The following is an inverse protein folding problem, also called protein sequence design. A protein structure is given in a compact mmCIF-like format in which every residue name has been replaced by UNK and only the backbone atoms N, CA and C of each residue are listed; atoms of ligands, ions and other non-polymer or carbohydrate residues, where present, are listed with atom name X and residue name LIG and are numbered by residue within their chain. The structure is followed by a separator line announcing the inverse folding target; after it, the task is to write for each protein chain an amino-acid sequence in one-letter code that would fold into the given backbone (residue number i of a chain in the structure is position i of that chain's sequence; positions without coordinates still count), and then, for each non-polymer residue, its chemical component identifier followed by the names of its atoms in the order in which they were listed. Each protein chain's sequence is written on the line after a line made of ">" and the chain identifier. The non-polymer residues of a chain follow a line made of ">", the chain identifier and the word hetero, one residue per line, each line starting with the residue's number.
data_IF_017314966177
#
_entry.id   IF_017314966177
#
_cell.length_a   1.000
_cell.length_b   1.000
_cell.length_c   1.000
_cell.angle_alpha   90.00
_cell.angle_beta   90.00
_cell.angle_gamma   90.00
#
_symmetry.space_group_name_H-M   'P 1'
#
loop_
_entity.id
_entity.type
_entity.pdbx_description
1 polymer ?
#
# COMPACT_ATOMS: atom_id res chain seq x y z
N UNK A 1 -13.46 6.78 10.58
CA UNK A 1 -12.11 6.47 9.82
C UNK A 1 -12.12 6.02 8.74
N UNK A 2 -11.96 6.05 7.54
CA UNK A 2 -12.36 5.74 6.29
C UNK A 2 -10.87 5.07 5.90
N UNK A 3 -10.62 3.94 5.30
CA UNK A 3 -10.01 2.60 4.99
C UNK A 3 -10.15 1.98 3.33
N UNK A 4 -8.94 2.15 3.14
CA UNK A 4 -8.71 1.21 1.73
C UNK A 4 -7.88 0.01 1.75
N UNK A 5 -9.05 -1.45 1.70
CA UNK A 5 -8.75 -2.29 1.80
C UNK A 5 -7.89 -2.88 0.63
N UNK A 6 -6.63 -3.99 0.74
CA UNK A 6 -6.23 -4.26 -0.65
C UNK A 6 -5.46 -5.53 -0.32
N UNK A 7 -4.96 -6.92 -1.08
CA UNK A 7 -4.10 -7.20 -1.12
C UNK A 7 -3.21 -7.76 -1.58
N UNK A 8 -2.26 -8.19 -0.57
CA UNK A 8 -0.99 -8.09 -1.31
C UNK A 8 -0.58 -9.84 -0.79
N UNK A 9 0.10 -10.98 -1.90
CA UNK A 9 0.01 -12.43 -1.45
C UNK A 9 -1.20 -12.66 -0.58
N UNK A 10 -1.97 -12.81 -0.71
CA UNK A 10 -3.37 -13.24 0.07
C UNK A 10 -3.33 -12.61 1.79
N UNK A 11 -2.79 -11.73 1.80
CA UNK A 11 -3.02 -11.25 3.31
C UNK A 11 -3.73 -9.93 2.97
N UNK A 12 -4.37 -9.11 3.79
CA UNK A 12 -5.25 -7.85 3.87
C UNK A 12 -4.95 -6.80 4.69
N UNK A 13 -4.63 -5.65 3.79
CA UNK A 13 -3.82 -4.67 4.52
C UNK A 13 -4.98 -3.42 4.58
N UNK A 14 -4.55 -2.45 5.38
CA UNK A 14 -5.52 -1.30 4.73
C UNK A 14 -4.50 -0.39 5.29
N UNK A 15 -5.09 1.08 4.25
CA UNK A 15 -4.07 2.24 4.67
C UNK A 15 -5.55 3.63 4.87
N UNK A 16 -5.03 4.56 5.40
CA UNK A 16 -6.31 5.37 5.45
C UNK A 16 -6.46 6.12 4.11
N UNK A 17 -7.58 6.14 4.11
CA UNK A 17 -8.28 6.73 3.27
C UNK A 17 -8.28 8.32 2.88
N UNK A 18 -7.33 9.01 3.98
CA UNK A 18 -7.08 10.29 3.66
C UNK A 18 -5.72 10.42 3.13
N UNK A 19 -4.94 9.07 2.95
CA UNK A 19 -3.60 9.10 2.38
C UNK A 19 -3.59 8.85 1.27
N UNK A 20 -4.82 8.32 0.50
CA UNK A 20 -5.20 8.44 -1.06
C UNK A 20 -5.46 9.10 -1.69
N UNK A 21 -4.82 9.40 -3.34
CA UNK A 21 -5.14 10.18 -3.77
C UNK A 21 -6.02 9.43 -4.68
N UNK A 22 -5.72 8.58 -5.88
CA UNK A 22 -6.95 7.98 -6.29
C UNK A 22 -6.21 6.24 -6.18
N UNK A 23 -7.32 5.36 -6.52
CA UNK A 23 -6.84 4.12 -7.30
C UNK A 23 -6.66 3.90 -8.55
N UNK A 24 -5.82 3.18 -9.23
CA UNK A 24 -5.89 3.06 -11.06
C UNK A 24 -6.26 1.30 -11.26
N UNK A 25 -6.35 1.42 -12.47
CA UNK A 25 -6.16 0.25 -12.94
C UNK A 25 -4.36 -0.01 -13.27
N UNK A 26 -3.85 -1.07 -13.55
CA UNK A 26 -2.46 -1.31 -13.78
C UNK A 26 -2.31 -0.44 -14.99
N UNK A 27 -1.22 -0.19 -15.71
CA UNK A 27 -0.62 1.12 -16.35
C UNK A 27 0.69 0.86 -17.23
N UNK A 28 0.73 1.06 -18.02
CA UNK A 28 2.31 1.30 -18.63
C UNK A 28 3.89 1.52 -17.64
N UNK A 29 4.87 0.69 -17.33
CA UNK A 29 5.55 1.15 -16.54
C UNK A 29 6.97 1.15 -17.19
N UNK A 30 7.32 2.55 -16.91
CA UNK A 30 9.06 2.46 -17.66
C UNK A 30 9.64 2.16 -16.37
N UNK A 31 10.57 1.47 -16.29
CA UNK A 31 11.80 1.12 -15.77
C UNK A 31 12.32 1.84 -16.31
N UNK A 32 13.34 2.77 -14.96
CA UNK A 32 14.71 3.19 -14.79
C UNK A 32 15.28 2.66 -14.05
N UNK A 33 16.98 2.84 -15.10
CA UNK A 33 18.28 1.61 -14.81
C UNK A 33 18.83 2.58 -13.40
N UNK A 34 19.16 1.36 -12.51
CA UNK A 34 20.59 1.89 -11.73
C UNK A 34 18.90 2.73 -10.52
N UNK A 35 17.80 2.58 -10.36
CA UNK A 35 17.09 2.82 -9.28
C UNK A 35 17.21 1.89 -7.96
N UNK A 36 16.87 2.07 -6.62
CA UNK A 36 16.53 1.45 -5.99
C UNK A 36 16.24 -0.03 -6.17
N UNK A 37 16.24 -0.70 -5.45
CA UNK A 37 15.98 -1.93 -6.20
C UNK A 37 14.06 -2.02 -5.63
N UNK A 38 13.59 -1.19 -4.60
CA UNK A 38 12.13 -1.10 -4.72
C UNK A 38 11.47 -0.21 -5.22
N UNK A 39 12.06 -0.01 -6.44
CA UNK A 39 11.55 1.23 -7.10
C UNK A 39 11.03 0.04 -8.48
N UNK A 40 9.74 0.17 -8.98
CA UNK A 40 9.51 -0.56 -10.12
C UNK A 40 9.74 0.21 -11.22
N UNK A 41 9.26 1.64 -11.32
CA UNK A 41 10.03 2.38 -12.12
C UNK A 41 8.96 3.52 -12.21
N UNK A 42 8.67 4.23 -13.51
CA UNK A 42 7.60 5.23 -13.70
C UNK A 42 6.40 5.35 -13.65
N UNK A 43 5.44 5.64 -13.66
CA UNK A 43 4.30 5.80 -14.32
C UNK A 43 4.13 7.12 -15.11
N UNK A 44 3.01 7.69 -15.84
CA UNK A 44 2.51 9.15 -16.44
C UNK A 44 0.95 8.76 -16.42
N UNK A 45 0.68 9.94 -15.18
CA UNK A 45 -0.54 9.80 -14.92
C UNK A 45 -1.09 11.07 -14.97
N UNK A 46 -2.13 11.28 -16.46
CA UNK A 46 -2.51 12.65 -16.87
C UNK A 46 -1.02 14.17 -16.47
N UNK A 47 -0.57 13.29 -17.26
CA UNK A 47 0.98 14.10 -17.46
C UNK A 47 2.20 14.08 -16.52
N UNK A 48 1.35 13.58 -14.81
CA UNK A 48 2.31 13.80 -13.86
C UNK A 48 3.33 12.53 -14.08
N UNK A 49 4.27 12.92 -13.50
CA UNK A 49 5.10 11.51 -13.20
C UNK A 49 5.42 11.00 -11.93
N UNK A 50 4.99 9.76 -11.91
CA UNK A 50 4.81 9.30 -10.83
C UNK A 50 5.99 8.33 -10.21
N UNK A 51 6.77 8.06 -9.33
CA UNK A 51 7.35 6.60 -9.18
C UNK A 51 6.36 6.19 -8.21
N UNK A 52 6.82 4.20 -8.95
CA UNK A 52 5.89 3.58 -9.01
C UNK A 52 6.89 2.64 -7.61
N UNK A 53 6.64 2.07 -6.44
CA UNK A 53 7.42 1.33 -5.64
C UNK A 53 6.54 -0.09 -5.40
N UNK A 54 7.51 -0.92 -5.57
CA UNK A 54 7.28 -2.48 -5.35
C UNK A 54 6.75 -2.09 -3.34
N UNK A 55 5.25 -2.68 -3.68
CA UNK A 55 5.13 -3.39 -1.82
C UNK A 55 5.05 -4.71 -1.80
N UNK A 56 5.36 -5.57 -2.25
CA UNK A 56 5.99 -6.26 -1.50
C UNK A 56 7.56 -6.21 -1.22
N UNK A 57 7.78 -6.15 -2.00
CA UNK A 57 9.83 -5.49 -1.24
C UNK A 57 9.49 -4.67 0.02
N UNK A 58 9.07 -3.89 -0.04
CA UNK A 58 8.39 -3.02 1.36
C UNK A 58 8.09 -3.55 2.46
N UNK A 59 7.05 -4.04 2.13
CA UNK A 59 6.48 -5.11 3.29
C UNK A 59 6.93 -6.74 3.39
N UNK A 60 7.87 -6.63 2.52
CA UNK A 60 8.99 -7.90 2.86
C UNK A 60 8.18 -9.48 2.81
N UNK A 61 7.29 -9.57 1.67
CA UNK A 61 6.04 -10.97 1.62
C UNK A 61 6.92 -10.77 -0.04
N UNK A 62 6.57 -11.82 -0.02
CA UNK A 62 6.97 -12.75 -1.48
C UNK A 62 5.85 -12.24 -2.56
N UNK A 63 6.43 -12.35 -3.82
CA UNK A 63 5.29 -12.00 -4.55
C UNK A 63 4.44 -13.02 -4.87
N UNK A 64 3.04 -13.30 -4.87
CA UNK A 64 2.51 -14.23 -5.07
C UNK A 64 2.29 -14.21 -6.59
N UNK A 65 1.05 -15.72 -6.85
CA UNK A 65 0.91 -15.98 -8.50
C UNK A 65 -0.25 -15.53 -9.12
N UNK A 66 -0.85 -14.48 -8.43
CA UNK A 66 -1.63 -13.67 -9.08
C UNK A 66 -1.08 -12.37 -9.35
N UNK A 67 -1.62 -11.69 -10.28
CA UNK A 67 -1.17 -10.57 -11.32
C UNK A 67 -1.93 -9.61 -10.40
N UNK A 68 -0.57 -8.21 -10.31
CA UNK A 68 -0.84 -7.25 -9.87
C UNK A 68 -1.82 -6.45 -10.57
N UNK A 69 -3.34 -5.80 -10.02
CA UNK A 69 -4.37 -5.62 -10.74
C UNK A 69 -4.35 -3.95 -10.58
N UNK A 70 -3.89 -3.65 -9.15
CA UNK A 70 -4.21 -2.34 -9.15
C UNK A 70 -3.10 -1.33 -8.62
N UNK A 71 -3.18 0.12 -8.96
CA UNK A 71 -2.28 1.46 -8.38
C UNK A 71 -2.85 2.02 -7.46
N UNK A 72 -2.60 2.16 -6.28
CA UNK A 72 -2.64 2.82 -5.10
C UNK A 72 -2.03 4.17 -5.40
N UNK A 73 -2.50 5.32 -5.87
CA UNK A 73 -1.54 6.45 -5.68
C UNK A 73 -1.84 7.55 -4.44
N UNK A 74 -0.75 7.32 -3.41
CA UNK A 74 -0.46 7.78 -2.39
C UNK A 74 0.30 9.27 -2.46
N UNK A 75 -0.67 10.42 -1.53
CA UNK A 75 -0.36 11.92 -1.38
C UNK A 75 0.27 11.68 -0.12
N UNK A 76 1.54 12.19 -0.20
CA UNK A 76 2.37 12.02 1.20
C UNK A 76 3.06 13.99 0.82
N UNK A 77 3.62 14.01 2.20
CA UNK A 77 3.49 15.40 2.31
C UNK A 77 4.21 16.30 1.46
N UNK A 78 5.10 16.02 0.98
CA UNK A 78 6.15 16.14 -0.52
C UNK A 78 6.03 16.14 -1.63
N UNK A 79 5.31 14.83 -1.89
CA UNK A 79 5.40 14.19 -3.11
C UNK A 79 4.44 13.12 -3.59
N UNK A 80 3.82 12.89 -4.53
CA UNK A 80 3.11 11.65 -4.97
C UNK A 80 3.42 10.33 -5.00
N UNK A 81 3.51 9.23 -4.86
CA UNK A 81 4.02 8.18 -4.94
C UNK A 81 2.76 7.33 -5.47
N UNK A 82 3.31 6.04 -6.07
CA UNK A 82 1.96 4.92 -6.07
C UNK A 82 2.61 3.29 -6.25
N UNK A 83 2.00 2.64 -5.38
CA UNK A 83 2.18 1.17 -5.42
C UNK A 83 1.58 0.29 -5.54
N UNK A 84 1.88 -0.16 -6.48
CA UNK A 84 1.18 -1.91 -6.86
C UNK A 84 1.01 -2.91 -5.90
N UNK A 85 -0.60 -3.38 -6.18
CA UNK A 85 -0.78 -4.37 -5.57
C UNK A 85 -1.61 -5.51 -5.65
N UNK A 86 -1.59 -6.33 -5.46
CA UNK A 86 -2.61 -7.19 -6.20
C UNK A 86 -4.09 -7.26 -6.80
N UNK A 87 -4.79 -6.28 -5.42
CA UNK A 87 -5.92 -6.23 -5.93
C UNK A 87 -6.64 -5.21 -4.97
N UNK A 88 -7.23 -4.10 -4.86
CA UNK A 88 -8.25 -3.51 -3.98
C UNK A 88 -9.14 -4.08 -3.97
N UNK A 89 -9.93 -4.38 -3.12
CA UNK A 89 -10.76 -5.25 -2.52
C UNK A 89 -12.15 -4.11 -2.06
N UNK A 90 -11.79 -3.19 -1.06
CA UNK A 90 -12.88 -1.98 -0.88
C UNK A 90 -12.71 -0.96 -0.15
N UNK A 91 -13.22 -0.22 -0.16
CA UNK A 91 -13.20 1.18 0.97
C UNK A 91 -14.20 1.34 2.25
N UNK A 92 -13.71 0.82 3.60
CA UNK A 92 -14.42 1.11 4.49
C UNK A 92 -14.41 1.99 5.29
N UNK A 93 -15.45 2.34 6.37
CA UNK A 93 -15.37 2.57 7.28
C UNK A 93 -15.14 2.13 8.76
N UNK A 94 -14.57 2.62 9.41
CA UNK A 94 -14.15 2.00 10.83
C UNK A 94 -14.26 2.74 11.72
N UNK A 95 -14.59 2.33 13.30
CA UNK A 95 -14.49 2.94 13.90
C UNK A 95 -12.54 2.82 14.85
N UNK A 96 -12.04 4.28 14.82
CA UNK A 96 -10.76 4.14 15.60
C UNK A 96 -10.51 3.18 16.79
N UNK A 97 -11.83 2.68 17.64
CA UNK A 97 -11.71 1.74 19.10
C UNK A 97 -11.29 0.45 18.16
N UNK A 98 -12.04 -0.09 16.99
CA UNK A 98 -11.55 -1.22 16.38
C UNK A 98 -10.35 -1.70 16.14
N UNK A 99 -9.30 -0.87 16.09
CA UNK A 99 -8.06 -1.27 15.82
C UNK A 99 -7.47 -2.04 16.78
N UNK A 100 -6.70 -2.98 17.21
CA UNK A 100 -6.25 -3.41 18.15
C UNK A 100 -4.41 -2.99 17.56
N UNK A 101 -3.98 -2.90 18.82
CA UNK A 101 -2.61 -2.56 18.74
C UNK A 101 -1.93 -3.91 18.96
N UNK A 102 -0.45 -3.99 18.19
CA UNK A 102 0.07 -5.26 18.11
C UNK A 102 1.67 -4.78 18.32
N UNK A 103 2.09 -5.70 19.45
CA UNK A 103 3.55 -5.55 19.68
C UNK A 103 4.56 -5.45 18.25
N UNK A 104 4.73 -5.16 17.96
CA UNK A 104 5.97 -4.86 16.83
C UNK A 104 7.40 -4.44 16.89
N UNK A 105 8.41 -4.94 16.25
CA UNK A 105 9.64 -4.73 16.32
C UNK A 105 9.81 -3.46 15.52
N UNK A 106 11.40 -2.79 15.73
CA UNK A 106 11.57 -1.36 15.34
C UNK A 106 11.68 -2.17 13.22
N UNK A 107 11.38 -3.18 13.03
CA UNK A 107 11.76 -2.92 11.58
C UNK A 107 9.98 -3.13 11.16
N UNK A 108 8.82 -3.24 11.97
CA UNK A 108 7.72 -3.42 11.49
C UNK A 108 7.11 -2.07 12.16
N UNK A 109 7.53 -0.79 12.65
CA UNK A 109 6.59 0.32 13.24
C UNK A 109 5.96 1.33 12.15
N UNK A 110 6.04 0.41 11.46
CA UNK A 110 4.85 0.76 9.71
C UNK A 110 3.41 0.69 10.40
N UNK A 111 3.25 -1.06 11.18
CA UNK A 111 2.46 -1.84 11.82
C UNK A 111 1.60 -0.69 12.78
N UNK A 112 0.25 -0.42 12.14
CA UNK A 112 -0.46 0.36 13.74
C UNK A 112 -1.22 -0.69 14.08
N UNK A 113 -1.64 -1.01 13.59
CA UNK A 113 -2.27 -2.54 14.41
C UNK A 113 -3.13 -3.76 13.46
N UNK A 114 -3.87 -4.19 14.01
CA UNK A 114 -4.81 -4.94 12.69
C UNK A 114 -6.36 -4.93 13.64
N UNK A 115 -7.12 -5.23 12.49
CA UNK A 115 -8.75 -5.22 12.49
C UNK A 115 -9.41 -6.65 12.49
N UNK A 116 -9.60 -7.04 13.76
CA UNK A 116 -10.29 -8.63 13.51
C UNK A 116 -11.39 -8.49 13.32
N UNK A 117 -11.54 -8.56 11.79
CA UNK A 117 -13.19 -8.87 11.26
C UNK A 117 -13.51 -10.23 11.70
N UNK A 118 -14.84 -10.74 11.98
CA UNK A 118 -15.22 -12.25 12.27
C UNK A 118 -14.76 -13.28 10.89
N UNK A 119 -14.66 -12.96 9.71
CA UNK A 119 -14.42 -13.68 8.68
C UNK A 119 -12.72 -13.18 8.18
N UNK A 120 -12.04 -12.56 8.91
CA UNK A 120 -10.64 -11.71 7.93
C UNK A 120 -10.21 -11.01 9.42
N UNK A 121 -8.44 -10.93 9.07
CA UNK A 121 -7.88 -10.27 9.63
C UNK A 121 -7.42 -9.06 8.69
N UNK A 122 -7.30 -8.13 9.16
CA UNK A 122 -6.58 -6.65 7.91
C UNK A 122 -5.82 -6.16 9.03
N UNK A 123 -4.82 -5.49 8.38
CA UNK A 123 -3.23 -5.15 8.64
C UNK A 123 -3.76 -3.94 8.51
N UNK A 124 -3.61 -3.15 9.56
CA UNK A 124 -3.57 -1.49 9.09
C UNK A 124 -2.18 -0.71 9.00
N UNK A 125 -1.38 -0.28 8.31
CA UNK A 125 -0.65 0.30 8.03
C UNK A 125 -0.15 1.51 8.18
N UNK A 126 1.12 2.42 8.41
CA UNK A 126 1.08 3.48 8.28
C UNK A 126 1.85 3.85 7.31
N UNK A 127 1.32 4.05 6.04
CA UNK A 127 1.90 4.23 4.10
C UNK A 127 3.41 5.10 4.74
N UNK A 128 3.23 6.16 5.25
CA UNK A 128 4.28 6.84 5.09
C UNK A 128 5.41 6.50 6.31
N UNK A 129 5.51 5.49 7.18
CA UNK A 129 6.78 4.68 7.81
C UNK A 129 7.15 3.93 6.63
N UNK A 130 6.25 3.44 5.95
CA UNK A 130 6.70 2.10 5.04
C UNK A 130 7.66 2.74 4.13
N UNK A 131 7.07 3.70 3.74
CA UNK A 131 7.82 3.85 2.64
C UNK A 131 9.30 4.95 3.12
N UNK A 132 9.03 5.40 4.17
CA UNK A 132 10.47 6.20 4.57
C UNK A 132 11.93 4.63 5.17
N UNK A 133 11.44 4.21 5.35
CA UNK A 133 12.45 3.35 5.52
C UNK A 133 13.73 4.04 5.43
#
# INVERSE_FOLDING_TARGET
>A
MQVVVFKVNDEQFAVEASKVQSINDMMEITKVPKSAVYIKGLINLRGNIISLLDINLLLEIEQGTLTQENIIILNLAEESVGVTVDQVDEVLEIEEDLVEKVETDKKRGYIKGVINFKDRIVTLIDIEKLIKK
#
